data_IF_536477380813
#
_entry.id   IF_536477380813
#
_cell.length_a   1.000
_cell.length_b   1.000
_cell.length_c   1.000
_cell.angle_alpha   90.00
_cell.angle_beta   90.00
_cell.angle_gamma   90.00
#
_symmetry.space_group_name_H-M   'P 1'
#
loop_
_entity.id
_entity.type
_entity.pdbx_description
1 polymer ?
#
# COMPACT_ATOMS: atom_id res chain seq x y z
N UNK A 1 -9.16 -42.94 -35.99
CA UNK A 1 -8.24 -41.75 -36.00
C UNK A 1 -8.75 -40.59 -35.36
N UNK A 2 -10.33 -40.35 -34.75
CA UNK A 2 -10.63 -39.56 -34.52
C UNK A 2 -10.28 -39.64 -32.67
N UNK A 3 -10.53 -40.77 -31.55
CA UNK A 3 -9.85 -40.62 -30.66
C UNK A 3 -8.91 -40.14 -29.98
N UNK A 4 -7.69 -40.00 -30.49
CA UNK A 4 -6.79 -39.34 -30.23
C UNK A 4 -6.33 -37.77 -30.20
N UNK A 5 -7.80 -37.22 -31.08
CA UNK A 5 -7.39 -35.66 -30.85
C UNK A 5 -8.41 -35.75 -29.13
N UNK A 6 -8.67 -35.94 -29.25
CA UNK A 6 -9.96 -35.23 -27.55
C UNK A 6 -9.03 -35.51 -26.47
N UNK A 7 -7.82 -36.92 -26.45
CA UNK A 7 -6.89 -36.77 -25.57
C UNK A 7 -5.89 -35.01 -25.28
N UNK A 8 -5.37 -34.98 -26.32
CA UNK A 8 -5.01 -33.09 -26.28
C UNK A 8 -5.89 -32.29 -25.95
N UNK A 9 -7.00 -32.06 -26.76
CA UNK A 9 -7.90 -30.69 -26.58
C UNK A 9 -8.52 -30.49 -25.33
N UNK A 10 -8.88 -32.12 -24.43
CA UNK A 10 -9.19 -32.26 -23.10
C UNK A 10 -8.59 -31.34 -21.84
N UNK A 11 -7.56 -31.96 -21.87
CA UNK A 11 -6.28 -31.26 -21.17
C UNK A 11 -6.27 -29.62 -21.64
N UNK A 12 -6.10 -29.18 -22.61
CA UNK A 12 -5.25 -27.91 -22.71
C UNK A 12 -6.80 -27.06 -22.38
N UNK A 13 -8.53 -27.35 -22.71
CA UNK A 13 -9.30 -26.64 -22.16
C UNK A 13 -9.15 -26.84 -20.61
N UNK A 14 -8.94 -27.96 -19.90
CA UNK A 14 -8.77 -27.74 -18.50
C UNK A 14 -7.55 -27.28 -17.89
N UNK A 15 -6.53 -26.79 -18.57
CA UNK A 15 -5.55 -26.09 -18.58
C UNK A 15 -5.75 -24.08 -18.30
N UNK A 16 -6.46 -24.45 -19.45
CA UNK A 16 -6.98 -22.83 -19.90
C UNK A 16 -8.01 -22.34 -19.21
N UNK A 17 -8.94 -23.40 -18.42
CA UNK A 17 -9.69 -22.93 -17.62
C UNK A 17 -9.46 -22.65 -15.94
N UNK A 18 -8.34 -23.74 -16.14
CA UNK A 18 -7.56 -23.39 -14.73
C UNK A 18 -7.21 -22.21 -14.75
N UNK A 19 -6.25 -21.77 -15.69
CA UNK A 19 -5.39 -20.33 -15.82
C UNK A 19 -6.73 -18.96 -15.72
N UNK A 20 -7.73 -19.53 -16.63
CA UNK A 20 -8.88 -18.16 -16.13
C UNK A 20 -9.77 -18.44 -15.04
N UNK A 21 -10.11 -19.04 -14.05
CA UNK A 21 -10.28 -19.15 -13.00
C UNK A 21 -9.64 -18.88 -11.81
N UNK A 22 -7.99 -19.05 -12.15
CA UNK A 22 -7.01 -18.90 -11.02
C UNK A 22 -7.06 -17.02 -10.84
N UNK A 23 -7.22 -16.52 -11.71
CA UNK A 23 -7.40 -14.77 -11.81
C UNK A 23 -8.83 -14.09 -10.95
N UNK A 24 -9.44 -14.74 -11.03
CA UNK A 24 -10.68 -13.96 -9.98
C UNK A 24 -10.68 -14.92 -8.94
N UNK A 25 -10.63 -16.14 -8.42
CA UNK A 25 -10.01 -16.27 -7.57
C UNK A 25 -9.01 -15.70 -6.60
N UNK A 26 -8.01 -15.75 -7.17
CA UNK A 26 -7.02 -14.41 -6.47
C UNK A 26 -7.14 -13.00 -6.13
N UNK A 27 -8.24 -12.78 -7.23
CA UNK A 27 -8.84 -11.30 -6.55
C UNK A 27 -9.37 -11.14 -6.06
N UNK A 28 -11.02 -12.54 -5.46
CA UNK A 28 -11.30 -12.52 -4.41
C UNK A 28 -10.87 -13.36 -3.06
N UNK A 29 -9.93 -13.81 -3.17
CA UNK A 29 -8.79 -14.36 -1.84
C UNK A 29 -8.69 -13.04 -1.51
N UNK A 30 -8.30 -11.83 -2.27
CA UNK A 30 -7.53 -10.82 -1.66
C UNK A 30 -8.63 -9.89 -1.14
N UNK A 31 -9.55 -9.84 -1.03
CA UNK A 31 -11.03 -8.86 -0.67
C UNK A 31 -11.16 -9.04 0.94
N UNK A 32 -11.47 -10.60 1.18
CA UNK A 32 -11.31 -11.23 2.07
C UNK A 32 -9.78 -10.88 3.36
N UNK A 33 -8.86 -11.01 2.87
CA UNK A 33 -7.76 -10.49 3.68
C UNK A 33 -7.79 -8.96 3.87
N UNK A 34 -8.63 -8.00 3.24
CA UNK A 34 -8.18 -6.63 3.95
C UNK A 34 -8.73 -6.50 4.90
N UNK A 35 -9.97 -6.39 5.30
CA UNK A 35 -10.27 -6.15 6.18
C UNK A 35 -9.53 -6.58 7.79
N UNK A 36 -9.15 -8.17 7.59
CA UNK A 36 -8.24 -8.36 8.51
C UNK A 36 -6.61 -7.49 8.41
N UNK A 37 -6.28 -7.56 7.64
CA UNK A 37 -5.15 -6.31 7.47
C UNK A 37 -5.38 -5.11 8.23
N UNK A 38 -6.53 -4.74 7.67
CA UNK A 38 -6.63 -3.18 8.32
C UNK A 38 -6.77 -3.24 10.06
N UNK A 39 -7.60 -4.30 10.53
CA UNK A 39 -6.97 -4.62 11.98
C UNK A 39 -6.16 -4.92 12.60
N UNK A 40 -5.12 -5.53 11.45
CA UNK A 40 -3.87 -5.66 12.05
C UNK A 40 -2.75 -4.45 12.15
N UNK A 41 -3.14 -3.94 11.16
CA UNK A 41 -2.00 -2.03 11.02
C UNK A 41 -2.72 -1.40 12.01
N UNK A 42 -4.09 -1.09 12.65
CA UNK A 42 -4.21 -0.09 13.30
C UNK A 42 -3.94 -0.84 14.36
N UNK A 43 -3.78 -2.31 15.34
CA UNK A 43 -3.41 -2.57 16.59
C UNK A 43 -1.73 -2.24 16.78
N UNK A 44 -0.91 -2.45 15.29
CA UNK A 44 0.39 -2.03 15.14
C UNK A 44 1.04 -0.94 15.01
N UNK A 45 0.07 0.23 14.54
CA UNK A 45 0.12 1.41 13.84
C UNK A 45 1.73 2.00 14.43
N UNK A 46 1.37 2.37 15.72
CA UNK A 46 2.99 3.09 16.16
C UNK A 46 3.91 2.09 16.29
N UNK A 47 3.94 0.83 16.20
CA UNK A 47 4.84 -0.04 16.37
C UNK A 47 5.74 0.33 14.40
N UNK A 48 4.43 0.28 13.66
CA UNK A 48 5.04 0.64 12.20
C UNK A 48 5.73 1.73 11.99
N UNK A 49 5.01 3.04 12.57
CA UNK A 49 5.20 4.04 12.15
C UNK A 49 7.36 4.66 13.05
N UNK A 50 7.85 3.75 14.64
CA UNK A 50 8.95 3.77 14.94
C UNK A 50 9.67 2.96 13.55
N UNK A 51 9.37 2.03 13.13
CA UNK A 51 9.98 1.08 12.54
C UNK A 51 9.94 1.73 11.17
N UNK A 52 9.08 2.47 10.73
CA UNK A 52 9.38 3.47 9.19
C UNK A 52 10.70 4.48 9.49
N UNK A 53 10.37 4.84 10.63
CA UNK A 53 11.30 6.49 11.08
C UNK A 53 13.06 5.35 11.33
N UNK A 54 12.70 4.46 12.00
CA UNK A 54 14.19 3.71 11.92
C UNK A 54 15.17 2.97 10.51
N UNK A 55 13.83 3.10 9.42
CA UNK A 55 14.19 2.36 8.50
C UNK A 55 14.57 3.61 6.90
N UNK A 56 13.57 4.48 7.65
CA UNK A 56 14.33 6.05 7.05
C UNK A 56 15.08 6.66 7.44
N UNK A 57 15.51 6.43 9.05
CA UNK A 57 17.02 7.19 9.50
C UNK A 57 18.34 6.28 9.08
N UNK A 58 18.33 5.14 8.90
CA UNK A 58 19.48 4.42 8.10
C UNK A 58 19.65 4.75 7.07
N UNK A 59 18.78 5.45 5.92
CA UNK A 59 19.02 5.82 5.13
C UNK A 59 19.34 7.14 4.73
N UNK A 60 18.95 8.23 5.54
CA UNK A 60 19.03 9.46 5.50
C UNK A 60 18.55 9.60 6.95
N UNK A 61 19.64 10.05 7.78
CA UNK A 61 19.51 10.64 9.31
C UNK A 61 19.11 11.98 9.42
N UNK A 62 19.24 12.77 8.39
CA UNK A 62 18.38 14.02 8.22
C UNK A 62 16.87 14.18 8.03
N UNK A 63 16.77 12.98 7.40
CA UNK A 63 14.97 13.30 6.98
C UNK A 63 14.38 12.06 8.06
N UNK A 64 15.44 11.10 8.74
CA UNK A 64 14.81 10.55 9.80
C UNK A 64 14.03 11.32 10.95
N UNK A 65 15.19 12.22 11.39
CA UNK A 65 14.49 13.29 12.53
C UNK A 65 13.67 13.85 11.92
N UNK A 66 13.83 14.60 11.13
CA UNK A 66 12.98 15.56 10.07
C UNK A 66 11.16 15.19 10.43
N UNK A 67 11.36 13.16 10.16
CA UNK A 67 10.00 12.72 9.91
C UNK A 67 9.79 12.37 11.79
N UNK A 68 10.44 12.23 12.23
CA UNK A 68 10.27 12.27 13.92
C UNK A 68 9.54 12.68 14.36
N UNK A 69 9.77 14.45 14.25
CA UNK A 69 8.98 15.57 14.72
C UNK A 69 8.16 16.45 14.02
N UNK A 70 7.33 15.60 12.62
CA UNK A 70 6.60 15.67 11.52
C UNK A 70 5.37 14.83 12.45
N UNK A 71 3.82 15.89 11.70
CA UNK A 71 2.72 15.56 12.42
C UNK A 71 1.76 14.86 11.84
N UNK A 72 2.36 13.24 11.70
CA UNK A 72 1.32 12.29 11.19
C UNK A 72 -0.40 12.42 11.14
N UNK A 73 -0.88 11.91 10.09
CA UNK A 73 -2.29 12.05 10.40
C UNK A 73 -2.57 10.74 10.89
N UNK A 74 -3.68 10.92 11.22
CA UNK A 74 -4.60 9.77 11.99
C UNK A 74 -5.61 8.89 10.85
N UNK A 75 -5.49 9.47 9.98
CA UNK A 75 -6.45 9.03 8.25
C UNK A 75 -5.30 8.31 7.69
N UNK A 76 -5.50 6.99 7.34
CA UNK A 76 -5.30 5.58 6.80
C UNK A 76 -6.28 5.66 5.43
N UNK A 77 -5.56 6.04 3.94
CA UNK A 77 -5.62 5.76 2.92
C UNK A 77 -5.08 4.25 2.46
N UNK A 78 -6.50 3.64 1.91
CA UNK A 78 -6.43 1.91 1.95
C UNK A 78 -6.04 2.02 0.23
N UNK A 79 -5.21 1.77 -0.30
CA UNK A 79 -4.96 1.74 -1.67
C UNK A 79 -4.16 0.11 -1.89
N UNK A 80 -4.48 0.02 -3.71
CA UNK A 80 -3.39 -1.08 -4.02
C UNK A 80 -2.65 -0.68 -5.11
N UNK A 81 -1.29 -1.19 -4.97
CA UNK A 81 -0.21 -0.99 -5.84
C UNK A 81 -1.11 -1.48 -7.46
N UNK A 82 -0.76 -0.96 -8.04
CA UNK A 82 -1.25 -2.18 -9.75
C UNK A 82 -0.22 -3.00 -10.16
N UNK A 83 1.13 -2.33 -9.58
CA UNK A 83 2.09 -3.40 -10.17
C UNK A 83 2.46 -4.76 -9.33
N UNK A 84 2.30 -4.58 -8.39
CA UNK A 84 2.42 -5.48 -7.20
C UNK A 84 1.57 -6.53 -6.84
N UNK A 85 0.23 -5.57 -7.02
CA UNK A 85 -1.14 -6.01 -6.08
C UNK A 85 -1.04 -5.85 -4.93
N UNK A 86 -0.03 -5.71 -4.55
CA UNK A 86 -0.15 -5.40 -3.06
C UNK A 86 -0.99 -3.97 -2.31
N UNK A 87 -1.82 -4.83 -0.71
CA UNK A 87 -2.45 -3.73 -0.22
C UNK A 87 -1.43 -2.74 0.28
N UNK A 88 -1.77 -1.19 0.34
CA UNK A 88 -0.86 -0.58 0.91
C UNK A 88 -1.97 0.14 1.63
N UNK A 89 -1.16 0.38 2.94
CA UNK A 89 -1.65 1.56 3.66
C UNK A 89 -1.12 3.21 3.60
N UNK A 90 -1.70 4.28 3.47
CA UNK A 90 -0.94 5.43 3.08
C UNK A 90 -1.72 6.21 4.21
N UNK A 91 -0.26 7.13 4.57
CA UNK A 91 -0.09 7.96 5.74
C UNK A 91 0.12 9.10 5.55
N UNK A 92 -0.32 10.47 5.09
CA UNK A 92 -0.32 11.87 4.99
C UNK A 92 0.22 12.13 6.27
N UNK A 93 1.97 12.92 5.89
CA UNK A 93 2.86 13.17 6.99
C UNK A 93 2.89 14.40 6.91
N UNK A 94 2.59 16.01 7.80
CA UNK A 94 2.56 17.03 7.24
C UNK A 94 4.17 18.09 8.52
N UNK A 95 4.81 18.52 7.74
CA UNK A 95 6.01 18.65 8.06
C UNK A 95 5.89 20.58 8.87
N UNK A 96 6.22 20.86 9.70
CA UNK A 96 5.64 22.36 10.07
C UNK A 96 7.04 22.91 9.49
N UNK A 97 6.77 24.56 8.95
CA UNK A 97 7.81 24.99 8.20
C UNK A 97 8.47 26.05 9.14
N UNK A 98 10.14 25.74 8.89
CA UNK A 98 10.75 26.70 10.02
C UNK A 98 10.34 28.37 9.71
N UNK A 99 10.04 28.99 10.02
CA UNK A 99 9.96 30.41 10.24
C UNK A 99 10.92 31.21 9.21
N UNK A 100 12.21 30.61 9.98
CA UNK A 100 13.86 30.88 9.24
C UNK A 100 14.30 30.35 8.47
N UNK A 101 13.35 29.60 7.37
CA UNK A 101 13.72 28.74 6.06
C UNK A 101 14.35 29.47 5.06
N UNK A 102 15.17 30.29 4.68
CA UNK A 102 15.66 31.10 3.51
C UNK A 102 16.14 30.16 2.24
N UNK A 103 16.13 28.97 2.19
CA UNK A 103 16.47 27.79 1.39
C UNK A 103 15.69 28.38 -0.22
N UNK A 104 16.49 28.40 -1.49
CA UNK A 104 15.93 27.90 -2.51
C UNK A 104 14.92 27.17 -3.24
N UNK A 105 15.59 26.38 -2.30
CA UNK A 105 14.21 25.10 -2.31
C UNK A 105 13.80 24.69 -0.85
N UNK A 106 12.71 24.91 -0.76
CA UNK A 106 11.93 24.79 0.11
C UNK A 106 11.73 23.35 0.54
N UNK A 107 11.61 22.91 1.75
CA UNK A 107 11.71 21.39 2.25
C UNK A 107 10.09 20.88 2.22
N UNK A 108 9.62 19.41 1.22
CA UNK A 108 8.40 19.56 1.09
C UNK A 108 7.26 19.46 2.53
N UNK A 109 5.91 20.08 2.26
CA UNK A 109 5.14 20.60 3.09
C UNK A 109 4.44 19.53 3.68
N UNK A 110 4.17 18.59 2.43
CA UNK A 110 3.57 17.40 2.99
C UNK A 110 4.22 16.12 2.04
N UNK A 111 3.93 15.03 3.10
CA UNK A 111 4.45 13.21 1.93
C UNK A 111 3.31 12.56 2.47
N UNK A 112 3.55 11.64 2.07
CA UNK A 112 2.65 10.30 2.46
C UNK A 112 3.65 9.07 2.45
N UNK A 113 3.61 8.74 3.82
CA UNK A 113 4.47 7.50 4.24
C UNK A 113 3.45 5.87 3.44
N UNK A 114 4.87 5.05 3.35
CA UNK A 114 4.10 3.76 2.49
C UNK A 114 4.25 2.96 3.85
N UNK A 115 3.20 1.97 3.63
CA UNK A 115 3.33 0.94 4.38
C UNK A 115 2.34 -0.01 3.18
N UNK A 116 3.86 -1.68 3.74
CA UNK A 116 3.10 -2.65 2.38
C UNK A 116 2.65 -3.78 3.41
N UNK A 117 1.75 -4.19 2.84
CA UNK A 117 1.04 -5.95 3.30
C UNK A 117 1.38 -6.67 2.44
N UNK A 118 1.87 -7.73 3.06
CA UNK A 118 2.92 -8.67 1.89
C UNK A 118 2.72 -10.04 2.82
N UNK A 119 2.15 -11.47 2.50
CA UNK A 119 2.19 -12.59 3.11
C UNK A 119 1.62 -12.61 4.64
N UNK A 120 0.84 -12.14 4.76
CA UNK A 120 0.08 -11.80 5.76
C UNK A 120 0.35 -10.70 7.12
N UNK A 121 1.87 -10.24 6.98
CA UNK A 121 2.12 -9.24 7.82
C UNK A 121 2.47 -7.76 7.17
N UNK A 122 2.83 -6.39 7.87
CA UNK A 122 2.77 -5.37 7.58
C UNK A 122 4.37 -4.86 7.61
N UNK A 123 4.84 -4.37 6.73
CA UNK A 123 6.08 -4.01 6.46
C UNK A 123 6.35 -2.43 6.64
N UNK A 124 7.19 -1.55 7.13
CA UNK A 124 7.54 -0.04 6.61
C UNK A 124 9.00 -0.52 6.58
N UNK A 125 9.10 0.15 5.26
CA UNK A 125 10.62 0.12 4.57
C UNK A 125 11.26 1.34 4.01
N UNK A 126 10.57 2.55 5.11
CA UNK A 126 10.78 3.34 4.48
C UNK A 126 10.57 3.96 3.20
N UNK A 127 9.55 3.79 2.78
CA UNK A 127 9.25 4.62 1.60
C UNK A 127 8.04 5.41 1.59
N UNK A 128 8.49 6.33 0.83
CA UNK A 128 7.88 7.66 0.91
C UNK A 128 7.13 8.22 -0.94
N UNK A 129 6.29 9.42 -0.66
CA UNK A 129 6.09 9.90 -1.43
C UNK A 129 6.52 11.27 -0.95
N UNK A 130 7.16 12.33 -1.63
CA UNK A 130 7.12 13.76 -1.22
C UNK A 130 6.55 14.15 -1.81
N UNK A 131 5.91 15.61 -1.43
CA UNK A 131 4.96 16.64 -1.76
C UNK A 131 3.64 15.94 -2.43
N UNK A 132 3.52 14.83 -1.86
CA UNK A 132 2.05 14.28 -2.60
C UNK A 132 1.16 13.70 -1.31
N UNK A 133 -0.08 14.20 -1.64
CA UNK A 133 -0.89 13.79 0.17
C UNK A 133 -1.68 12.08 -0.28
N UNK A 134 -2.24 11.85 0.71
CA UNK A 134 -2.35 9.99 0.11
C UNK A 134 -3.56 10.37 -0.86
N UNK A 135 -4.51 11.39 -0.65
CA UNK A 135 -5.58 11.30 -1.55
C UNK A 135 -5.35 11.63 -2.82
N UNK A 136 -4.31 12.62 -3.09
CA UNK A 136 -3.61 13.35 -4.31
C UNK A 136 -3.12 12.34 -4.94
N UNK A 137 -2.04 11.38 -4.35
CA UNK A 137 -1.15 9.93 -4.92
C UNK A 137 -2.60 8.98 -5.33
N UNK A 138 -3.72 8.63 -4.80
CA UNK A 138 -4.50 7.73 -5.18
C UNK A 138 -5.33 8.10 -6.73
N UNK A 139 -5.37 9.69 -6.53
CA UNK A 139 -5.78 10.58 -7.32
C UNK A 139 -5.35 10.60 -9.26
N UNK A 140 -3.94 10.85 -8.87
CA UNK A 140 -3.33 11.21 -10.05
C UNK A 140 -1.99 10.51 -11.03
N UNK A 141 -2.08 9.66 -9.37
CA UNK A 141 -0.79 8.36 -9.90
C UNK A 141 -1.62 7.25 -10.16
N UNK A 142 -1.39 6.88 -11.78
CA UNK A 142 -1.97 5.39 -12.35
C UNK A 142 -1.09 3.86 -11.49
N UNK A 143 -0.63 4.09 -10.91
CA UNK A 143 0.13 3.25 -9.88
C UNK A 143 -1.12 2.84 -8.65
N UNK A 144 -1.52 3.67 -7.95
CA UNK A 144 -2.13 3.74 -6.91
C UNK A 144 -3.66 3.45 -7.55
N UNK A 145 -4.42 2.11 -7.10
CA UNK A 145 -5.55 1.96 -7.38
C UNK A 145 -6.28 2.08 -6.00
N UNK A 146 -7.74 2.49 -5.58
CA UNK A 146 -8.14 2.99 -4.39
C UNK A 146 -9.10 1.69 -3.98
N UNK A 147 -8.88 1.41 -2.70
CA UNK A 147 -9.28 0.32 -1.87
C UNK A 147 -10.56 0.61 -1.28
N UNK A 148 -11.90 0.54 -1.71
CA UNK A 148 -13.20 1.37 -1.96
C UNK A 148 -13.89 0.53 -0.23
N UNK A 149 -13.59 0.51 0.64
CA UNK A 149 -13.81 -0.78 1.77
C UNK A 149 -15.25 -0.38 2.25
N UNK A 150 -15.79 -1.27 1.82
CA UNK A 150 -17.63 -1.15 2.78
C UNK A 150 -17.60 -1.37 4.15
N UNK A 151 -17.98 -0.03 4.66
CA UNK A 151 -18.22 -0.51 5.81
C UNK A 151 -18.87 -1.44 6.41
N UNK A 152 -18.42 -2.34 7.14
CA UNK A 152 -19.10 -4.03 7.82
C UNK A 152 -20.66 -2.84 8.58
N UNK A 153 -21.81 -3.28 7.92
CA UNK A 153 -23.05 -3.18 8.46
C UNK A 153 -22.89 -4.04 9.78
N UNK A 154 -23.35 -3.34 10.68
CA UNK A 154 -23.25 -4.01 12.12
C UNK A 154 -24.68 -4.66 12.05
N UNK A 155 -25.10 -5.55 12.22
CA UNK A 155 -25.99 -6.00 13.02
C UNK A 155 -26.07 -5.62 14.10
#
# INVERSE_FOLDING_TARGET
MIQFIWVGILPACLVALFLILRRPARQFAEEMHVDHARDLFRQQREWLEARFLTALGKVDPIEGLRWEEAHWHDEVLWARDRQTRRLLALIGVHFEASPFEVSPDPAPRHATALFEFRKGRWFAEGKRLDELRPDEAVRRNQRFEPVVLHPRRGF
#
